data_IF_504482713050
#
_entry.id   IF_504482713050
#
_cell.length_a   1.000
_cell.length_b   1.000
_cell.length_c   1.000
_cell.angle_alpha   90.00
_cell.angle_beta   90.00
_cell.angle_gamma   90.00
#
_symmetry.space_group_name_H-M   'P 1'
#
loop_
_entity.id
_entity.type
_entity.pdbx_description
1 polymer ?
#
# COMPACT_ATOMS: atom_id res chain seq x y z
N UNK A 1 -5.48 -15.74 -11.00
CA UNK A 1 -6.41 -15.21 -10.71
C UNK A 1 -6.18 -13.41 -10.46
N UNK A 2 -7.20 -12.66 -11.27
CA UNK A 2 -6.25 -11.14 -11.49
C UNK A 2 -7.52 -10.89 -10.45
N UNK A 3 -7.09 -9.80 -9.18
CA UNK A 3 -7.43 -9.51 -8.30
C UNK A 3 -8.58 -8.04 -9.00
N UNK A 4 -9.72 -8.09 -8.91
CA UNK A 4 -10.66 -6.42 -10.14
C UNK A 4 -10.18 -5.95 -8.81
N UNK A 5 -9.66 -5.11 -9.00
CA UNK A 5 -9.51 -3.58 -7.70
C UNK A 5 -10.64 -2.83 -8.25
N UNK A 6 -11.54 -2.59 -7.60
CA UNK A 6 -12.12 -1.70 -7.70
C UNK A 6 -11.77 0.13 -7.90
N UNK A 7 -11.16 0.10 -8.30
CA UNK A 7 -10.25 1.51 -9.05
C UNK A 7 -11.72 2.08 -9.31
N UNK A 8 -13.10 2.07 -9.43
CA UNK A 8 -14.14 2.91 -9.92
C UNK A 8 -14.45 3.71 -8.36
N UNK A 9 -14.26 3.37 -7.52
CA UNK A 9 -14.93 3.84 -6.53
C UNK A 9 -13.76 3.35 -5.28
N UNK A 10 -12.94 5.00 -5.63
CA UNK A 10 -11.76 5.67 -4.16
C UNK A 10 -12.25 5.05 -2.90
N UNK A 11 -13.27 5.57 -2.49
CA UNK A 11 -14.09 4.95 -0.66
C UNK A 11 -13.85 3.25 -1.10
N UNK A 12 -13.77 2.55 -1.46
CA UNK A 12 -14.05 1.30 -1.49
C UNK A 12 -12.42 1.12 -1.94
N UNK A 13 -11.83 1.21 -2.43
CA UNK A 13 -10.29 1.20 -2.89
C UNK A 13 -9.80 1.56 -1.44
N UNK A 14 -9.47 2.21 -1.18
CA UNK A 14 -8.82 2.92 0.05
C UNK A 14 -9.81 2.33 1.28
N UNK A 15 -10.91 1.34 1.53
CA UNK A 15 -10.94 0.37 2.61
C UNK A 15 -9.84 -0.60 2.01
N UNK A 16 -9.99 -1.47 0.99
CA UNK A 16 -8.83 -2.60 0.49
C UNK A 16 -7.74 -2.23 1.02
N UNK A 17 -7.07 -0.92 0.70
CA UNK A 17 -5.62 -0.70 1.46
C UNK A 17 -5.51 -0.83 2.89
N UNK A 18 -6.40 -0.23 3.47
CA UNK A 18 -6.96 -0.38 4.76
C UNK A 18 -6.52 -1.64 5.27
N UNK A 19 -7.54 -2.49 4.47
CA UNK A 19 -7.29 -4.35 5.38
C UNK A 19 -6.16 -4.46 4.68
N UNK A 20 -5.60 -4.68 3.88
CA UNK A 20 -4.02 -4.34 3.30
C UNK A 20 -2.92 -4.07 3.93
N UNK A 21 -3.36 -3.34 5.26
CA UNK A 21 -2.02 -2.42 5.69
C UNK A 21 -2.89 -3.09 7.39
N UNK A 22 -2.87 -4.44 7.74
CA UNK A 22 -3.09 -5.04 8.70
C UNK A 22 -2.28 -4.97 9.21
N UNK A 23 -1.14 -6.09 8.76
CA UNK A 23 0.40 -6.26 9.14
C UNK A 23 1.32 -4.99 9.67
N UNK A 24 1.27 -4.13 8.92
CA UNK A 24 1.74 -2.76 8.96
C UNK A 24 1.06 -2.06 10.40
N UNK A 25 -0.21 -2.03 10.44
CA UNK A 25 -0.60 -1.46 11.65
C UNK A 25 -0.65 -2.70 12.82
N UNK A 26 -0.19 -3.98 12.87
CA UNK A 26 -0.03 -4.31 13.39
C UNK A 26 1.14 -4.80 14.02
N UNK A 27 2.36 -4.04 13.50
CA UNK A 27 3.79 -4.57 13.13
C UNK A 27 4.46 -4.67 14.81
N UNK A 28 4.37 -3.75 15.79
CA UNK A 28 4.81 -4.06 17.10
C UNK A 28 3.72 -5.52 18.15
N UNK A 29 2.53 -5.58 17.79
CA UNK A 29 1.66 -6.52 18.36
C UNK A 29 2.83 -8.04 17.49
N UNK A 30 2.89 -8.03 16.26
CA UNK A 30 3.61 -9.43 15.63
C UNK A 30 4.91 -9.30 16.00
N UNK A 31 5.90 -8.37 16.21
CA UNK A 31 7.00 -8.34 16.57
C UNK A 31 6.96 -8.91 17.98
N UNK A 32 5.79 -8.60 19.13
CA UNK A 32 6.33 -8.94 20.44
C UNK A 32 5.87 -10.29 20.37
N UNK A 33 4.68 -10.87 19.54
CA UNK A 33 4.53 -12.66 19.70
C UNK A 33 5.28 -13.00 18.90
N UNK A 34 6.44 -12.84 17.93
CA UNK A 34 7.08 -13.91 17.46
C UNK A 34 8.48 -13.34 17.85
N UNK A 35 9.15 -12.32 18.26
CA UNK A 35 10.42 -12.49 19.51
C UNK A 35 10.29 -12.84 20.64
N UNK A 36 11.43 -13.92 20.81
CA UNK A 36 11.15 -14.27 22.47
C UNK A 36 11.61 -13.21 22.92
N UNK A 37 11.17 -12.73 24.46
CA UNK A 37 11.49 -11.90 25.77
C UNK A 37 12.99 -12.69 26.31
N UNK A 38 13.84 -12.12 26.63
CA UNK A 38 15.19 -12.32 27.02
C UNK A 38 15.28 -14.28 28.28
N UNK A 39 14.32 -14.40 28.66
CA UNK A 39 13.35 -15.14 29.44
C UNK A 39 13.64 -16.43 28.94
N UNK A 40 12.55 -16.31 27.34
CA UNK A 40 12.66 -17.43 26.58
C UNK A 40 13.92 -17.39 25.42
N UNK A 41 15.07 -17.27 25.54
CA UNK A 41 15.61 -17.05 24.69
C UNK A 41 16.30 -18.25 24.68
N UNK A 42 16.17 -19.17 23.36
CA UNK A 42 16.73 -20.36 22.58
C UNK A 42 15.26 -21.03 22.59
N UNK A 43 13.95 -21.24 23.06
CA UNK A 43 12.79 -21.68 22.50
C UNK A 43 12.14 -21.58 21.43
N UNK A 44 12.33 -20.55 20.47
CA UNK A 44 12.37 -19.41 19.08
C UNK A 44 13.24 -19.21 18.29
N UNK A 45 13.32 -19.56 17.07
CA UNK A 45 14.16 -18.89 16.04
C UNK A 45 13.79 -17.57 16.17
N UNK A 46 14.32 -16.63 16.73
CA UNK A 46 14.33 -15.28 16.07
C UNK A 46 14.55 -14.77 15.03
N UNK A 47 15.19 -15.94 14.42
CA UNK A 47 16.24 -14.98 12.89
C UNK A 47 15.01 -15.43 11.80
N UNK A 48 14.39 -16.77 11.97
CA UNK A 48 13.86 -17.34 11.36
C UNK A 48 12.46 -16.02 10.92
N UNK A 49 11.74 -16.09 12.04
CA UNK A 49 10.77 -15.29 12.25
C UNK A 49 10.68 -13.71 11.92
N UNK A 50 12.39 -13.01 11.92
CA UNK A 50 12.52 -12.14 10.97
C UNK A 50 12.47 -12.09 9.49
N UNK A 51 12.99 -13.01 9.34
CA UNK A 51 13.34 -13.47 7.89
C UNK A 51 11.66 -13.77 6.80
N UNK A 52 10.59 -14.37 7.99
CA UNK A 52 9.32 -14.39 7.54
C UNK A 52 8.39 -13.80 7.46
N UNK A 53 8.84 -12.83 8.71
CA UNK A 53 8.56 -10.87 8.80
C UNK A 53 8.63 -10.01 7.05
N UNK A 54 9.78 -10.38 7.10
CA UNK A 54 10.59 -9.67 6.43
C UNK A 54 9.53 -9.94 4.50
N UNK A 55 9.97 -11.13 4.34
CA UNK A 55 9.45 -11.64 3.29
C UNK A 55 7.39 -11.29 3.01
N UNK A 56 7.06 -10.93 4.36
CA UNK A 56 5.23 -10.64 4.53
C UNK A 56 5.36 -9.34 3.99
N UNK A 57 6.16 -8.71 5.06
CA UNK A 57 6.06 -7.03 4.60
C UNK A 57 6.62 -6.70 2.82
N UNK A 58 7.61 -7.09 2.48
CA UNK A 58 8.41 -7.11 1.13
C UNK A 58 6.81 -7.03 -0.08
N UNK A 59 6.35 -8.62 0.47
CA UNK A 59 5.00 -8.55 -0.68
C UNK A 59 4.27 -8.29 -0.49
N UNK A 60 3.70 -7.62 0.60
CA UNK A 60 2.45 -6.48 1.02
C UNK A 60 2.75 -5.26 0.42
N UNK A 61 4.16 -4.83 0.45
CA UNK A 61 4.47 -3.41 -0.06
C UNK A 61 4.37 -3.45 -1.68
N UNK A 62 5.10 -4.70 -2.44
CA UNK A 62 4.85 -4.62 -3.74
C UNK A 62 3.28 -4.75 -3.79
N UNK A 63 2.51 -5.84 -3.46
CA UNK A 63 0.95 -5.89 -3.56
C UNK A 63 0.27 -4.32 -3.74
N UNK A 64 0.79 -3.96 -2.78
CA UNK A 64 -0.10 -2.65 -2.95
C UNK A 64 0.50 -1.58 -3.67
N UNK A 65 1.63 -1.37 -3.56
CA UNK A 65 2.21 -0.17 -4.72
C UNK A 65 1.76 -0.58 -6.13
N UNK A 66 1.99 -2.10 -6.56
CA UNK A 66 0.90 -2.24 -8.11
C UNK A 66 -0.51 -2.00 -8.22
N UNK A 67 -1.13 -2.59 -6.80
CA UNK A 67 -2.41 -1.96 -6.83
C UNK A 67 -2.95 -1.01 -7.23
N UNK A 68 -2.38 0.18 -6.36
CA UNK A 68 -2.42 1.93 -6.31
C UNK A 68 -1.47 2.42 -7.77
N UNK A 69 -0.96 1.80 -8.41
CA UNK A 69 -0.16 1.89 -10.01
C UNK A 69 -1.55 1.45 -10.68
N UNK A 70 -1.25 0.67 -10.22
CA UNK A 70 -2.82 0.59 -11.80
C UNK A 70 -3.88 1.22 -11.49
N UNK A 71 -4.59 1.65 -10.65
CA UNK A 71 -5.73 2.39 -10.65
C UNK A 71 -5.30 3.52 -10.88
N UNK A 72 -3.61 3.93 -10.94
CA UNK A 72 -3.73 6.01 -11.24
C UNK A 72 -3.70 5.46 -12.77
N UNK A 73 -3.15 4.74 -13.61
CA UNK A 73 -2.87 4.36 -15.23
C UNK A 73 -4.51 4.10 -15.37
N UNK A 74 -5.53 3.71 -14.85
CA UNK A 74 -7.11 3.65 -15.05
C UNK A 74 -7.34 4.71 -15.28
N UNK A 75 -7.31 5.63 -14.28
CA UNK A 75 -8.29 6.88 -13.65
C UNK A 75 -7.54 7.93 -14.60
N UNK A 76 -6.03 7.72 -14.94
CA UNK A 76 -5.68 8.55 -15.90
C UNK A 76 -6.14 8.71 -17.34
N UNK A 77 -6.16 7.20 -17.64
CA UNK A 77 -6.46 7.08 -19.10
C UNK A 77 -8.19 7.42 -18.83
N UNK A 78 -9.13 7.38 -18.03
CA UNK A 78 -10.01 7.94 -18.24
C UNK A 78 -10.29 9.27 -18.19
N UNK A 79 -9.32 10.16 -17.20
CA UNK A 79 -9.60 11.38 -17.23
C UNK A 79 -8.84 12.24 -18.35
N UNK A 80 -7.97 11.55 -19.26
CA UNK A 80 -7.53 11.73 -20.63
C UNK A 80 -8.52 11.62 -21.55
N UNK A 81 -9.09 10.50 -22.12
CA UNK A 81 -10.33 10.38 -22.88
C UNK A 81 -11.36 11.41 -22.48
N UNK A 82 -12.12 11.57 -21.19
CA UNK A 82 -12.79 13.05 -21.08
C UNK A 82 -12.26 14.53 -21.14
N UNK A 83 -10.88 14.43 -21.02
CA UNK A 83 -9.95 15.67 -21.72
C UNK A 83 -10.54 15.59 -23.12
N UNK A 84 -10.54 14.90 -24.15
CA UNK A 84 -10.13 14.45 -25.49
C UNK A 84 -11.85 15.40 -25.85
N UNK A 85 -12.81 14.26 -25.24
CA UNK A 85 -14.36 14.51 -25.54
C UNK A 85 -14.35 15.67 -25.02
N UNK A 86 -14.26 16.62 -24.03
CA UNK A 86 -14.81 17.86 -23.68
C UNK A 86 -14.19 18.87 -24.37
N UNK A 87 -13.26 18.51 -25.53
CA UNK A 87 -12.46 19.61 -26.06
C UNK A 87 -13.52 20.05 -27.35
N UNK A 88 -14.47 19.17 -27.99
CA UNK A 88 -15.55 19.29 -28.94
C UNK A 88 -16.84 19.72 -28.10
N UNK A 89 -17.41 19.43 -26.73
CA UNK A 89 -18.19 19.74 -25.72
C UNK A 89 -18.06 20.72 -24.78
N UNK A 90 -17.87 21.29 -25.36
CA UNK A 90 -17.34 22.92 -24.31
C UNK A 90 -18.18 22.77 -23.10
N UNK A 91 -19.42 23.08 -23.19
CA UNK A 91 -20.99 23.48 -22.54
C UNK A 91 -21.97 22.31 -21.99
N UNK A 92 -21.20 21.03 -22.48
CA UNK A 92 -21.42 19.84 -21.40
C UNK A 92 -21.41 19.71 -20.18
N UNK A 93 -22.46 20.26 -19.40
CA UNK A 93 -22.08 20.09 -17.55
C UNK A 93 -21.43 18.95 -17.20
N UNK A 94 -22.37 17.39 -17.39
CA UNK A 94 -22.16 16.38 -17.05
C UNK A 94 -20.66 16.05 -17.77
N UNK A 95 -20.38 16.19 -18.50
CA UNK A 95 -19.19 15.74 -19.35
C UNK A 95 -18.04 17.09 -18.16
N UNK A 96 -18.11 17.95 -18.13
CA UNK A 96 -17.52 18.71 -17.05
C UNK A 96 -16.92 18.01 -15.69
N UNK A 97 -18.60 17.68 -15.26
CA UNK A 97 -18.46 16.90 -13.70
C UNK A 97 -17.93 16.13 -13.94
N UNK A 98 -18.36 15.05 -14.94
CA UNK A 98 -17.41 13.97 -14.44
C UNK A 98 -16.07 13.82 -14.45
N UNK A 99 -15.66 14.92 -15.65
CA UNK A 99 -13.99 14.97 -16.06
C UNK A 99 -13.46 15.56 -13.89
N UNK A 100 -14.07 16.70 -13.67
CA UNK A 100 -13.71 16.90 -12.74
C UNK A 100 -13.79 16.00 -11.22
N UNK A 101 -14.49 15.30 -11.31
CA UNK A 101 -14.75 14.41 -10.46
C UNK A 101 -13.51 12.91 -10.33
N UNK A 102 -13.09 13.03 -12.29
CA UNK A 102 -12.24 11.62 -11.98
C UNK A 102 -10.49 12.29 -11.90
N UNK A 103 -10.65 13.62 -12.37
CA UNK A 103 -9.39 14.37 -11.79
C UNK A 103 -9.02 14.34 -10.19
N UNK A 104 -10.60 14.74 -9.36
CA UNK A 104 -10.04 14.80 -7.76
C UNK A 104 -9.86 12.91 -7.92
N UNK A 105 -10.17 12.03 -8.25
CA UNK A 105 -9.79 10.71 -7.80
C UNK A 105 -8.87 10.50 -8.06
N UNK A 106 -8.30 10.89 -9.37
CA UNK A 106 -6.73 10.52 -9.66
C UNK A 106 -5.72 11.07 -8.90
N UNK A 107 -5.89 12.48 -8.29
CA UNK A 107 -5.24 12.92 -7.34
C UNK A 107 -4.61 12.40 -5.68
N UNK A 108 -6.33 11.59 -5.59
CA UNK A 108 -6.60 10.74 -4.27
C UNK A 108 -5.95 9.84 -4.06
N UNK A 109 -5.74 8.85 -5.40
CA UNK A 109 -5.03 7.45 -5.64
C UNK A 109 -2.98 7.95 -6.04
N UNK A 110 -3.04 9.37 -6.39
CA UNK A 110 -1.66 9.29 -6.54
C UNK A 110 -1.36 9.96 -4.74
N UNK A 111 -1.92 10.19 -4.15
CA UNK A 111 -1.38 10.80 -3.01
C UNK A 111 -1.69 9.37 -2.15
N UNK A 112 -2.16 8.48 -2.42
CA UNK A 112 -1.63 6.78 -1.83
C UNK A 112 -0.53 6.34 -1.50
N UNK A 113 0.20 6.93 -3.03
CA UNK A 113 1.45 6.13 -2.78
C UNK A 113 2.51 6.96 -1.85
N UNK A 114 2.28 8.49 -1.15
CA UNK A 114 3.09 8.81 -0.66
C UNK A 114 2.44 8.36 0.74
N UNK A 115 1.15 7.72 0.86
CA UNK A 115 0.95 7.12 2.12
C UNK A 115 1.51 5.75 2.49
N UNK A 116 1.66 5.36 1.09
CA UNK A 116 2.56 3.97 1.13
C UNK A 116 3.94 4.41 1.71
N UNK A 117 4.24 4.91 0.99
CA UNK A 117 5.77 5.01 1.35
C UNK A 117 5.70 5.77 2.87
N UNK A 118 5.50 6.03 3.60
CA UNK A 118 5.20 6.60 4.99
C UNK A 118 5.09 5.70 6.03
N UNK A 119 3.78 4.59 5.56
CA UNK A 119 3.32 3.04 6.37
C UNK A 119 5.31 2.49 6.18
N UNK A 120 5.42 2.57 4.96
CA UNK A 120 6.95 1.57 4.59
C UNK A 120 7.96 2.14 5.62
N UNK A 121 7.78 3.46 5.39
CA UNK A 121 8.93 4.04 6.22
C UNK A 121 8.73 3.06 7.92
N UNK A 122 7.69 3.80 8.72
CA UNK A 122 7.46 3.74 9.68
C UNK A 122 7.52 2.14 10.03
N UNK A 123 7.17 1.02 9.27
CA UNK A 123 7.12 -0.31 9.47
C UNK A 123 8.47 -1.19 9.30
N UNK A 124 9.68 -0.71 8.50
CA UNK A 124 11.04 -0.57 8.41
C UNK A 124 11.54 -0.69 9.42
N UNK A 125 11.36 0.82 10.06
CA UNK A 125 12.25 1.20 11.06
C UNK A 125 12.12 0.51 12.51
N UNK A 126 10.76 0.28 12.24
CA UNK A 126 10.22 -0.53 14.14
C UNK A 126 10.84 -1.93 13.77
N UNK A 127 10.42 -2.62 12.19
CA UNK A 127 10.76 -3.98 12.23
C UNK A 127 12.45 -3.68 12.31
N UNK A 128 13.37 -2.79 11.69
CA UNK A 128 14.48 -3.06 12.20
C UNK A 128 15.40 -2.96 13.37
N UNK A 129 14.77 -1.97 14.22
CA UNK A 129 15.17 -1.91 15.60
C UNK A 129 14.71 -3.14 16.72
N UNK A 130 14.11 -3.79 16.32
CA UNK A 130 13.73 -4.99 17.37
C UNK A 130 14.26 -6.51 16.01
N UNK A 131 14.82 -6.42 14.93
CA UNK A 131 14.85 -7.51 14.10
C UNK A 131 16.80 -7.17 14.63
N UNK A 132 17.35 -6.46 14.62
CA UNK A 132 18.69 -6.09 14.21
C UNK A 132 19.77 -6.71 14.94
N UNK A 133 19.27 -7.76 16.30
CA UNK A 133 19.91 -8.03 17.01
C UNK A 133 20.38 -9.63 16.97
N UNK A 134 18.91 -10.74 15.58
CA UNK A 134 18.78 -11.88 15.13
C UNK A 134 19.13 -11.57 13.72
N UNK A 135 19.05 -10.54 12.81
CA UNK A 135 19.16 -10.80 11.99
C UNK A 135 20.03 -9.47 11.02
N UNK A 136 21.25 -9.83 10.18
CA UNK A 136 21.43 -9.04 9.75
C UNK A 136 21.00 -8.33 8.23
N UNK A 137 20.61 -7.10 8.20
CA UNK A 137 20.00 -6.71 6.73
C UNK A 137 21.12 -6.53 5.71
N UNK A 138 22.56 -6.15 5.69
CA UNK A 138 23.28 -5.99 4.59
C UNK A 138 23.42 -7.40 3.93
N UNK A 139 22.55 -8.21 4.28
CA UNK A 139 22.92 -9.63 3.19
C UNK A 139 21.59 -10.22 2.57
N UNK A 140 21.07 -8.77 2.18
CA UNK A 140 20.07 -8.60 1.26
C UNK A 140 19.66 -8.05 -0.04
#
# INVERSE_FOLDING_TARGET
MSVKYECADFSQFQEQLRKMRDLDDKIIYALNTSLPTESFKGQVNAEAKCRDLHVQLESGYTHRQEAIKNCIVLCADTVKTLKEQREDNRDDVSLNKQFKTEQRKLRLLQAELSVEDIIRERTQKTFRERCRLFFRFDSM
#
